data_IF_081290064631
#
_entry.id   IF_081290064631
#
_cell.length_a   1.000
_cell.length_b   1.000
_cell.length_c   1.000
_cell.angle_alpha   90.00
_cell.angle_beta   90.00
_cell.angle_gamma   90.00
#
_symmetry.space_group_name_H-M   'P 1'
#
loop_
_entity.id
_entity.type
_entity.pdbx_description
1 polymer ?
#
# COMPACT_ATOMS: atom_id res chain seq x y z
N UNK A 1 -9.87 13.85 12.28
CA UNK A 1 -8.90 12.48 11.48
C UNK A 1 -9.97 12.21 10.66
N UNK A 2 -9.20 12.07 9.37
CA UNK A 2 -9.71 11.24 8.03
C UNK A 2 -8.76 10.42 7.79
N UNK A 3 -9.67 9.27 7.37
CA UNK A 3 -8.81 7.68 6.70
C UNK A 3 -9.77 7.41 5.28
N UNK A 4 -8.62 7.28 4.80
CA UNK A 4 -8.88 7.35 3.57
C UNK A 4 -8.22 5.81 2.79
N UNK A 5 -9.04 4.46 3.20
CA UNK A 5 -8.69 3.44 2.43
C UNK A 5 -9.07 2.97 0.85
N UNK A 6 -7.94 3.07 -0.04
CA UNK A 6 -8.04 2.76 -1.06
C UNK A 6 -8.28 3.75 -1.69
N UNK A 7 -8.70 5.11 -1.75
CA UNK A 7 -9.40 6.04 -2.30
C UNK A 7 -8.59 6.67 -3.34
N UNK A 8 -7.66 6.44 -3.19
CA UNK A 8 -6.41 6.65 -4.83
C UNK A 8 -5.87 5.67 -5.47
N UNK A 9 -6.55 4.71 -5.39
CA UNK A 9 -5.96 3.21 -6.52
C UNK A 9 -6.82 3.43 -7.75
N UNK A 10 -7.89 3.97 -7.64
CA UNK A 10 -8.96 4.01 -8.94
C UNK A 10 -8.84 5.11 -9.68
N UNK A 11 -7.86 6.24 -9.16
CA UNK A 11 -7.81 7.99 -9.66
C UNK A 11 -7.20 7.20 -10.70
N UNK A 12 -7.55 8.05 -11.59
CA UNK A 12 -6.74 8.65 -12.90
C UNK A 12 -5.55 9.53 -12.31
N UNK A 13 -4.90 9.91 -13.08
CA UNK A 13 -3.60 10.80 -13.15
C UNK A 13 -3.83 12.14 -13.13
N UNK A 14 -4.66 12.41 -13.98
CA UNK A 14 -5.45 13.86 -13.72
C UNK A 14 -6.20 14.06 -12.53
N UNK A 15 -7.42 13.32 -11.84
CA UNK A 15 -8.00 13.37 -10.74
C UNK A 15 -6.78 12.73 -9.80
N UNK A 16 -6.12 12.13 -9.42
CA UNK A 16 -4.87 12.19 -8.75
C UNK A 16 -4.46 13.72 -8.25
N UNK A 17 -4.17 14.36 -8.82
CA UNK A 17 -3.21 15.38 -9.10
C UNK A 17 -3.95 16.76 -8.17
N UNK A 18 -5.14 16.39 -9.09
CA UNK A 18 -6.44 17.28 -8.19
C UNK A 18 -6.82 16.93 -6.84
N UNK A 19 -6.54 15.47 -6.48
CA UNK A 19 -6.62 15.28 -4.90
C UNK A 19 -5.45 15.55 -4.23
N UNK A 20 -4.75 15.62 -5.02
CA UNK A 20 -3.24 15.83 -3.80
C UNK A 20 -3.44 17.22 -3.96
N UNK A 21 -3.64 18.36 -4.23
CA UNK A 21 -4.11 19.78 -4.12
C UNK A 21 -4.85 19.95 -3.24
N UNK A 22 -5.89 19.30 -3.34
CA UNK A 22 -6.78 19.18 -1.96
C UNK A 22 -6.39 18.84 -0.74
N UNK A 23 -5.65 17.64 -0.68
CA UNK A 23 -5.27 17.12 0.34
C UNK A 23 -4.12 18.50 1.22
N UNK A 24 -3.26 18.76 -0.25
CA UNK A 24 -2.59 19.51 0.33
C UNK A 24 -2.36 21.16 1.19
N UNK A 25 -3.88 21.37 0.57
CA UNK A 25 -4.33 22.44 1.35
C UNK A 25 -5.08 22.15 2.64
N UNK A 26 -5.45 21.33 3.28
CA UNK A 26 -5.64 20.43 4.33
C UNK A 26 -4.66 19.67 5.16
N UNK A 27 -3.41 20.14 4.60
CA UNK A 27 -2.10 19.60 5.86
C UNK A 27 -1.86 20.48 6.99
N UNK A 28 -1.77 19.98 8.19
CA UNK A 28 -1.15 21.39 9.16
C UNK A 28 -2.65 21.35 9.78
N UNK A 29 -3.79 21.29 8.96
CA UNK A 29 -5.36 21.56 9.72
C UNK A 29 -5.69 20.39 10.52
N UNK A 30 -5.27 19.01 10.04
CA UNK A 30 -6.40 17.66 10.27
C UNK A 30 -5.42 16.90 9.77
N UNK A 31 -5.31 15.85 11.02
CA UNK A 31 -4.25 14.42 10.60
C UNK A 31 -5.45 13.66 9.47
N UNK A 32 -5.09 13.34 8.64
CA UNK A 32 -5.08 12.36 7.64
C UNK A 32 -4.14 11.29 7.49
N UNK A 33 -4.72 10.08 7.15
CA UNK A 33 -4.21 8.69 7.17
C UNK A 33 -4.35 8.01 5.32
N UNK A 34 -3.77 7.56 4.84
CA UNK A 34 -3.75 7.20 3.44
C UNK A 34 -3.15 6.17 3.34
N UNK A 35 -4.19 4.72 3.22
CA UNK A 35 -3.75 3.68 2.75
C UNK A 35 -4.03 3.43 1.21
N UNK A 36 -3.11 3.39 0.96
CA UNK A 36 -2.92 3.26 -0.72
C UNK A 36 -2.01 2.07 -1.48
N UNK A 37 -2.01 1.75 -2.17
CA UNK A 37 -0.70 1.03 -3.13
C UNK A 37 0.21 1.49 -3.70
N UNK A 38 -0.23 2.74 -4.50
CA UNK A 38 0.38 3.83 -5.05
C UNK A 38 0.17 5.05 -4.11
N UNK A 39 1.61 6.45 -4.21
CA UNK A 39 1.16 7.38 -3.28
C UNK A 39 1.64 8.03 -4.51
N UNK A 40 0.33 8.97 -4.67
CA UNK A 40 0.41 10.09 -6.35
C UNK A 40 1.59 10.78 -5.99
N UNK A 41 2.35 11.43 -7.36
CA UNK A 41 3.53 11.93 -6.65
C UNK A 41 3.20 13.57 -6.56
N UNK A 42 2.73 14.38 -6.43
CA UNK A 42 1.89 15.01 -6.27
C UNK A 42 1.79 15.64 -4.43
N UNK A 43 1.32 14.54 -4.08
CA UNK A 43 0.99 14.67 -2.21
C UNK A 43 2.12 14.70 -1.77
N UNK A 44 1.63 15.53 -0.50
CA UNK A 44 2.69 15.93 0.33
C UNK A 44 2.02 15.84 1.73
N UNK A 45 2.48 14.44 2.31
CA UNK A 45 2.41 13.49 3.36
C UNK A 45 4.23 14.09 4.51
N UNK A 46 3.83 13.87 5.83
CA UNK A 46 4.43 14.07 6.54
C UNK A 46 5.41 13.09 6.74
N UNK A 47 4.62 11.75 6.48
CA UNK A 47 5.37 10.79 6.58
C UNK A 47 4.63 9.14 5.61
N UNK A 48 5.76 8.67 5.25
CA UNK A 48 5.50 7.22 3.99
C UNK A 48 5.67 6.21 4.91
N UNK A 49 5.10 5.10 5.13
CA UNK A 49 5.28 3.95 5.39
C UNK A 49 5.02 3.07 4.19
N UNK A 50 6.21 2.28 3.75
CA UNK A 50 5.14 1.26 3.05
C UNK A 50 5.31 -0.09 3.68
N UNK A 51 3.93 -0.69 3.93
CA UNK A 51 3.87 -2.40 4.41
C UNK A 51 3.91 -3.39 3.35
N UNK A 52 5.79 -3.70 2.63
CA UNK A 52 5.54 -4.36 1.84
C UNK A 52 6.49 -5.39 2.57
N UNK A 53 6.26 -6.80 3.16
CA UNK A 53 6.56 -7.80 3.56
C UNK A 53 6.10 -8.71 4.20
N UNK A 54 5.02 -9.20 3.67
CA UNK A 54 4.64 -10.51 4.60
C UNK A 54 4.15 -11.44 3.26
N UNK A 55 5.17 -11.83 2.84
CA UNK A 55 5.46 -13.25 2.33
C UNK A 55 5.84 -14.57 3.22
N UNK A 56 4.72 -15.21 2.81
CA UNK A 56 4.71 -16.44 3.53
C UNK A 56 5.24 -17.42 2.78
N UNK A 57 6.89 -17.54 2.87
CA UNK A 57 7.44 -18.47 1.84
C UNK A 57 7.00 -20.22 2.54
N UNK A 58 5.91 -20.59 1.60
CA UNK A 58 5.18 -21.94 1.93
C UNK A 58 6.49 -22.80 1.23
N UNK A 59 7.53 -22.88 2.01
CA UNK A 59 8.49 -24.27 1.67
C UNK A 59 7.86 -25.41 1.56
N UNK A 60 6.87 -26.00 -0.04
CA UNK A 60 6.71 -27.36 -0.26
C UNK A 60 7.88 -28.61 0.21
N UNK A 61 7.03 -28.82 1.19
CA UNK A 61 8.20 -30.20 1.93
C UNK A 61 8.25 -31.36 0.90
N UNK A 62 9.61 -32.03 0.29
CA UNK A 62 9.68 -32.47 -0.54
C UNK A 62 9.23 -33.97 0.41
N UNK A 63 8.77 -34.55 -0.31
CA UNK A 63 7.92 -35.94 0.02
C UNK A 63 9.11 -36.75 -0.23
N UNK A 64 9.75 -37.33 0.92
CA UNK A 64 11.23 -38.34 1.51
C UNK A 64 10.21 -39.38 0.78
N UNK A 65 9.99 -40.04 -0.39
CA UNK A 65 9.85 -41.21 -1.28
C UNK A 65 11.06 -42.23 -0.98
N UNK A 66 11.29 -42.73 0.47
CA UNK A 66 12.22 -44.24 0.22
C UNK A 66 11.60 -44.83 0.56
N UNK A 67 10.71 -45.73 -0.82
CA UNK A 67 10.91 -46.85 -0.91
C UNK A 67 11.68 -47.83 -1.04
N UNK A 68 12.71 -48.51 -0.38
CA UNK A 68 13.74 -49.77 -0.29
C UNK A 68 12.47 -50.76 -0.21
N UNK A 69 12.71 -51.26 -1.56
CA UNK A 69 12.66 -52.60 -1.17
C UNK A 69 13.44 -53.79 -1.90
N UNK A 70 14.59 -54.60 -1.36
CA UNK A 70 15.61 -55.56 -1.69
C UNK A 70 14.75 -56.91 -2.04
#
# INVERSE_FOLDING_TARGET
>A
MLIFDEAISNLDQQTAEHFAQTINRLKGKVTMIFITHQVPKGLQVDEVMSMGGYSIEVKLAQERGSYGEG
#
